data_IF_658089674763
#
_entry.id   IF_658089674763
#
_cell.length_a   1.000
_cell.length_b   1.000
_cell.length_c   1.000
_cell.angle_alpha   90.00
_cell.angle_beta   90.00
_cell.angle_gamma   90.00
#
_symmetry.space_group_name_H-M   'P 1'
#
loop_
_entity.id
_entity.type
_entity.pdbx_description
1 polymer ?
#
# COMPACT_ATOMS: atom_id res chain seq x y z
N UNK A 1 34.45 18.51 12.10
CA UNK A 1 34.09 17.31 11.18
C UNK A 1 33.11 16.96 9.94
N UNK A 2 33.45 17.18 9.25
CA UNK A 2 32.18 16.40 7.92
C UNK A 2 31.27 15.81 8.46
N UNK A 3 29.87 15.66 8.51
CA UNK A 3 29.24 14.63 8.78
C UNK A 3 29.26 13.86 7.02
N UNK A 4 29.20 12.25 7.55
CA UNK A 4 29.30 11.73 6.40
C UNK A 4 28.12 11.90 5.19
N UNK A 5 28.27 11.46 4.31
CA UNK A 5 26.75 11.62 3.39
C UNK A 5 25.83 10.56 4.05
N UNK A 6 24.70 11.28 3.94
CA UNK A 6 23.49 10.61 4.08
C UNK A 6 22.40 9.98 3.31
N UNK A 7 22.76 8.75 3.13
CA UNK A 7 22.09 7.82 2.60
C UNK A 7 21.07 8.19 2.84
N UNK A 8 19.96 8.57 3.43
CA UNK A 8 18.70 9.20 2.99
C UNK A 8 18.77 10.16 1.97
N UNK A 9 19.68 11.12 1.97
CA UNK A 9 19.89 12.01 0.83
C UNK A 9 19.90 11.33 -0.37
N UNK A 10 21.42 10.29 -0.62
CA UNK A 10 21.19 9.89 -1.44
C UNK A 10 19.96 8.57 -2.25
N UNK A 11 19.47 8.30 -1.55
CA UNK A 11 17.95 7.81 -1.81
C UNK A 11 16.97 8.88 -2.05
N UNK A 12 16.98 10.00 -1.94
CA UNK A 12 15.86 11.37 -2.79
C UNK A 12 16.49 11.55 -3.69
N UNK A 13 17.72 11.82 -3.67
CA UNK A 13 18.38 12.03 -5.40
C UNK A 13 18.01 10.76 -6.24
N UNK A 14 18.24 9.55 -5.59
CA UNK A 14 17.68 8.26 -6.86
C UNK A 14 15.78 8.33 -6.75
N UNK A 15 15.42 8.42 -6.07
CA UNK A 15 14.44 8.63 -6.30
C UNK A 15 13.96 9.89 -7.25
N UNK A 16 14.48 10.79 -7.18
CA UNK A 16 14.14 12.13 -8.34
C UNK A 16 14.53 11.70 -9.46
N UNK A 17 15.37 11.24 -9.60
CA UNK A 17 16.30 10.71 -10.71
C UNK A 17 14.88 9.41 -11.83
N UNK A 18 14.85 8.75 -11.05
CA UNK A 18 14.37 7.37 -11.31
C UNK A 18 12.88 8.13 -11.68
N UNK A 19 11.92 9.00 -10.72
CA UNK A 19 10.59 9.30 -10.78
C UNK A 19 10.64 10.33 -12.33
N UNK A 20 12.00 11.11 -12.66
CA UNK A 20 11.77 11.50 -14.30
C UNK A 20 12.19 10.89 -14.87
N UNK A 21 12.66 9.73 -15.24
CA UNK A 21 12.39 8.64 -16.25
C UNK A 21 10.91 8.32 -16.51
N UNK A 22 10.15 7.81 -15.21
CA UNK A 22 8.95 7.63 -14.97
C UNK A 22 8.25 8.17 -15.94
N UNK A 23 8.18 9.55 -15.60
CA UNK A 23 7.03 10.93 -16.27
C UNK A 23 7.72 10.99 -17.80
N UNK A 24 8.73 10.76 -18.12
CA UNK A 24 8.98 10.90 -19.33
C UNK A 24 8.69 9.75 -20.96
N UNK A 25 8.52 8.12 -19.97
CA UNK A 25 8.55 7.20 -19.82
C UNK A 25 6.47 7.60 -20.33
N UNK A 26 5.73 7.79 -19.17
CA UNK A 26 4.13 7.62 -19.24
C UNK A 26 3.85 8.89 -20.59
N UNK A 27 4.58 9.60 -20.34
CA UNK A 27 4.17 10.74 -21.18
C UNK A 27 4.57 10.45 -23.06
N UNK A 28 5.31 9.96 -23.22
CA UNK A 28 5.85 8.87 -24.28
C UNK A 28 4.52 8.17 -24.90
N UNK A 29 4.11 7.63 -23.88
CA UNK A 29 3.24 6.83 -24.07
C UNK A 29 1.71 6.60 -23.97
N UNK A 30 1.53 8.09 -23.56
CA UNK A 30 0.24 8.99 -23.50
C UNK A 30 -0.89 7.86 -22.92
N UNK A 31 -0.13 7.72 -21.40
CA UNK A 31 -0.25 6.60 -20.56
C UNK A 31 -0.55 7.98 -19.09
N UNK A 32 -1.69 7.90 -18.27
CA UNK A 32 -1.76 8.47 -17.58
C UNK A 32 -0.78 8.52 -15.96
N UNK A 33 -0.70 9.63 -15.15
CA UNK A 33 -0.18 9.43 -14.23
C UNK A 33 -0.94 8.56 -13.30
N UNK A 34 -0.16 7.63 -12.26
CA UNK A 34 -0.83 6.91 -11.38
C UNK A 34 -1.61 7.63 -10.07
N UNK A 35 -2.82 7.17 -9.99
CA UNK A 35 -3.65 8.42 -8.79
C UNK A 35 -4.11 7.45 -8.04
N UNK A 36 -4.67 8.26 -6.54
CA UNK A 36 -5.41 7.18 -5.56
C UNK A 36 -6.52 7.57 -6.13
N UNK A 37 -7.09 8.22 -6.91
CA UNK A 37 -8.56 8.54 -7.24
C UNK A 37 -8.95 7.36 -7.77
N UNK A 38 -10.28 7.13 -7.81
CA UNK A 38 -11.06 6.06 -8.44
C UNK A 38 -11.55 5.88 -9.70
N UNK A 39 -10.69 7.10 -10.61
CA UNK A 39 -10.60 7.45 -11.97
C UNK A 39 -9.37 6.96 -12.60
N UNK A 40 -8.71 7.00 -11.23
CA UNK A 40 -6.92 6.21 -11.80
C UNK A 40 -7.20 4.66 -12.54
N UNK A 41 -6.42 4.50 -13.62
CA UNK A 41 -6.41 3.34 -14.78
C UNK A 41 -5.95 2.33 -13.48
N UNK A 42 -6.27 1.02 -13.24
CA UNK A 42 -5.42 0.22 -12.67
C UNK A 42 -4.84 -0.30 -13.99
N UNK A 43 -4.02 -0.20 -14.23
CA UNK A 43 -3.41 -0.82 -15.77
C UNK A 43 -2.06 -1.14 -15.23
N UNK A 44 -1.81 -2.35 -14.72
CA UNK A 44 -0.52 -2.33 -14.69
C UNK A 44 0.13 -2.16 -15.47
N UNK A 45 1.57 -1.39 -15.94
CA UNK A 45 2.31 -1.13 -16.94
C UNK A 45 2.65 -2.74 -17.23
N UNK A 46 2.22 -3.06 -18.22
CA UNK A 46 2.37 -4.42 -18.88
C UNK A 46 3.80 -4.52 -19.69
N UNK A 47 5.09 -4.12 -19.52
CA UNK A 47 6.21 -4.21 -19.40
C UNK A 47 6.59 -5.56 -19.77
N UNK A 48 7.20 -5.73 -21.12
CA UNK A 48 7.98 -7.37 -21.26
C UNK A 48 9.11 -7.76 -20.04
N UNK A 49 8.44 -8.40 -19.82
CA UNK A 49 9.66 -9.74 -18.38
C UNK A 49 10.76 -9.63 -18.72
N UNK A 50 11.40 -9.10 -19.86
CA UNK A 50 12.82 -8.35 -20.01
C UNK A 50 13.13 -7.39 -19.69
N UNK A 51 12.51 -6.45 -19.20
CA UNK A 51 13.09 -5.18 -18.97
C UNK A 51 12.23 -4.74 -17.72
N UNK A 52 13.21 -3.98 -16.75
CA UNK A 52 12.44 -3.72 -15.52
C UNK A 52 11.92 -2.14 -15.51
N UNK A 53 10.45 -2.80 -15.32
CA UNK A 53 9.54 -0.94 -15.99
C UNK A 53 10.55 0.13 -15.15
N UNK A 54 10.24 1.45 -15.07
CA UNK A 54 10.39 2.71 -15.01
C UNK A 54 10.24 2.97 -13.36
N UNK A 55 8.92 2.32 -13.32
CA UNK A 55 7.84 2.52 -11.94
C UNK A 55 8.87 1.19 -10.58
N UNK A 56 9.15 -0.07 -11.17
CA UNK A 56 10.55 -0.86 -10.32
C UNK A 56 11.08 -0.50 -9.99
N UNK A 57 12.08 0.97 -10.79
CA UNK A 57 13.34 1.40 -10.83
C UNK A 57 13.20 2.30 -9.45
N UNK A 58 11.95 2.63 -9.20
CA UNK A 58 11.52 3.90 -8.71
C UNK A 58 11.36 3.79 -6.97
N UNK A 59 10.82 2.33 -6.83
CA UNK A 59 10.15 1.62 -6.19
C UNK A 59 11.08 1.16 -4.64
N UNK A 60 12.25 0.49 -5.08
CA UNK A 60 13.33 -0.05 -4.28
C UNK A 60 13.97 1.17 -3.22
N UNK A 61 14.31 2.52 -4.03
CA UNK A 61 14.62 3.56 -3.31
C UNK A 61 13.65 3.91 -2.42
N UNK A 62 12.59 4.31 -2.82
CA UNK A 62 11.26 4.82 -1.99
C UNK A 62 11.03 4.10 -0.76
N UNK A 63 10.90 2.70 -1.05
CA UNK A 63 10.49 2.23 0.30
C UNK A 63 11.61 1.64 0.84
N UNK A 64 13.39 1.88 1.05
CA UNK A 64 13.98 1.59 1.77
C UNK A 64 14.23 3.27 2.44
N UNK A 65 13.77 4.61 2.05
CA UNK A 65 13.54 5.71 2.55
C UNK A 65 12.39 5.80 2.93
N UNK A 66 11.31 5.36 2.92
CA UNK A 66 9.81 5.34 4.09
C UNK A 66 10.49 4.66 5.21
N UNK A 67 11.45 3.12 5.02
CA UNK A 67 11.75 2.28 6.13
C UNK A 67 12.59 2.73 6.82
N UNK A 68 13.67 3.72 6.50
CA UNK A 68 14.68 4.58 7.01
C UNK A 68 13.98 5.42 7.75
N UNK A 69 12.93 6.05 7.15
CA UNK A 69 12.26 7.49 7.92
C UNK A 69 11.11 6.70 8.85
N UNK A 70 10.53 5.65 8.94
CA UNK A 70 9.15 4.98 9.23
C UNK A 70 9.52 4.04 10.67
N UNK A 71 10.93 3.54 10.57
CA UNK A 71 11.09 2.14 11.31
C UNK A 71 12.51 3.08 12.71
N UNK A 72 11.83 2.56 13.82
CA UNK A 72 11.21 1.38 14.48
C UNK A 72 9.54 1.49 14.55
N UNK A 73 8.49 1.78 14.37
CA UNK A 73 7.90 1.68 14.31
C UNK A 73 6.71 0.20 14.41
N UNK A 74 6.92 -0.09 15.97
CA UNK A 74 6.23 -0.68 16.98
C UNK A 74 4.87 -0.88 16.03
N UNK A 75 4.05 0.25 15.84
CA UNK A 75 2.74 0.29 15.37
C UNK A 75 2.66 -0.45 14.13
N UNK A 76 2.94 -0.46 13.39
CA UNK A 76 2.99 -0.92 11.83
C UNK A 76 3.26 -2.70 12.33
N UNK A 77 4.31 -3.01 13.08
CA UNK A 77 4.48 -4.26 13.10
C UNK A 77 3.30 -4.71 14.09
N UNK A 78 2.58 -4.08 14.87
CA UNK A 78 1.46 -4.61 15.74
C UNK A 78 0.28 -4.61 14.90
N UNK A 79 0.39 -3.50 13.69
CA UNK A 79 -0.94 -3.75 13.01
C UNK A 79 -0.85 -4.54 11.68
N UNK A 80 0.38 -5.23 11.21
CA UNK A 80 0.48 -6.86 10.69
C UNK A 80 0.11 -7.44 11.39
N UNK A 81 0.46 -7.77 12.23
CA UNK A 81 0.35 -8.77 13.28
C UNK A 81 -1.00 -9.36 13.56
N UNK A 82 -1.86 -7.82 13.79
CA UNK A 82 -3.41 -7.72 13.83
C UNK A 82 -4.20 -8.44 13.03
N UNK A 83 -3.66 -7.58 11.76
CA UNK A 83 -4.36 -8.15 10.38
C UNK A 83 -4.42 -9.46 9.82
N UNK A 84 -3.05 -10.19 10.05
CA UNK A 84 -2.89 -11.76 9.81
C UNK A 84 -3.56 -12.62 11.07
N UNK A 85 -3.43 -12.07 12.64
CA UNK A 85 -4.12 -12.82 13.37
C UNK A 85 -5.42 -12.84 13.14
N UNK A 86 -6.26 -12.02 12.87
CA UNK A 86 -7.75 -11.89 13.13
C UNK A 86 -8.08 -12.39 11.66
N UNK A 87 -7.62 -12.75 10.57
CA UNK A 87 -7.80 -13.14 9.05
C UNK A 87 -8.78 -12.27 8.06
N UNK A 88 -8.51 -10.59 8.94
CA UNK A 88 -9.24 -9.56 8.37
C UNK A 88 -9.74 -9.63 6.97
N UNK A 89 -8.28 -9.96 6.33
CA UNK A 89 -8.72 -9.46 4.42
C UNK A 89 -9.38 -10.85 4.31
N UNK A 90 -9.36 -11.81 4.81
CA UNK A 90 -10.15 -12.99 4.48
C UNK A 90 -11.28 -13.57 4.20
N UNK A 91 -12.05 -12.15 5.49
CA UNK A 91 -13.46 -11.95 5.80
C UNK A 91 -14.15 -11.05 5.18
N UNK A 92 -13.49 -10.40 4.19
CA UNK A 92 -13.89 -9.01 3.10
C UNK A 92 -14.02 -10.07 1.85
N UNK A 93 -15.12 -9.34 1.10
CA UNK A 93 -15.25 -9.74 -0.21
C UNK A 93 -14.71 -9.54 -1.07
N UNK A 94 -13.81 -9.58 -2.24
CA UNK A 94 -12.87 -8.88 -2.86
C UNK A 94 -13.30 -7.88 -3.48
N UNK A 95 -14.39 -7.76 -4.13
CA UNK A 95 -15.12 -6.89 -5.10
C UNK A 95 -16.39 -6.12 -4.71
N UNK A 96 -16.57 -6.17 -3.00
CA UNK A 96 -17.36 -6.04 -2.49
C UNK A 96 -17.16 -5.51 -1.04
N UNK A 97 -17.98 -4.50 0.25
CA UNK A 97 -18.05 -4.39 1.02
C UNK A 97 -18.54 -4.88 1.96
N UNK A 98 -17.85 -5.27 3.25
CA UNK A 98 -18.90 -5.60 4.43
C UNK A 98 -18.88 -4.52 5.81
N UNK A 99 -19.35 -4.46 6.66
CA UNK A 99 -20.17 -3.88 7.45
C UNK A 99 -19.15 -4.41 8.87
N UNK A 100 -18.46 -3.27 9.69
CA UNK A 100 -17.27 -3.21 10.41
C UNK A 100 -17.79 -4.83 11.33
N UNK A 101 -19.55 -4.32 12.23
CA UNK A 101 -20.14 -5.69 12.86
C UNK A 101 -19.56 -6.50 12.80
N UNK A 102 -20.27 -7.33 11.16
CA UNK A 102 -19.94 -8.79 10.83
C UNK A 102 -18.87 -8.85 10.35
N UNK A 103 -17.84 -8.11 10.33
CA UNK A 103 -16.35 -8.72 10.22
C UNK A 103 -15.85 -8.59 11.46
N UNK A 104 -16.45 -8.41 12.34
CA UNK A 104 -15.67 -8.56 14.18
C UNK A 104 -16.67 -9.40 14.63
N UNK A 105 -17.99 -10.00 14.48
CA UNK A 105 -18.34 -11.04 14.82
C UNK A 105 -17.82 -12.42 14.34
N UNK A 106 -17.07 -12.09 12.81
CA UNK A 106 -16.36 -12.99 12.58
C UNK A 106 -15.15 -13.32 12.86
N UNK A 107 -14.45 -12.40 13.32
CA UNK A 107 -13.06 -12.15 13.86
C UNK A 107 -12.85 -13.00 15.01
N UNK A 108 -14.33 -12.92 15.85
CA UNK A 108 -14.31 -13.03 16.88
C UNK A 108 -13.93 -11.83 18.16
N UNK A 109 -13.85 -10.90 17.23
CA UNK A 109 -13.17 -9.43 18.28
C UNK A 109 -13.94 -8.52 18.35
N UNK A 110 -14.32 -7.75 19.45
CA UNK A 110 -15.12 -5.95 19.81
C UNK A 110 -14.40 -5.75 18.77
N UNK A 111 -16.02 -4.81 18.27
CA UNK A 111 -16.19 -4.15 16.89
C UNK A 111 -15.56 -2.58 17.02
N UNK A 112 -14.90 -1.97 18.39
CA UNK A 112 -13.96 -0.87 18.56
C UNK A 112 -12.86 -1.62 18.45
N UNK A 113 -12.19 -2.41 18.76
CA UNK A 113 -10.85 -2.96 18.08
C UNK A 113 -11.11 -2.98 17.09
N UNK A 114 -11.48 -3.61 16.24
CA UNK A 114 -11.76 -3.97 14.77
C UNK A 114 -11.76 -2.44 14.18
N UNK A 115 -12.33 -1.52 14.40
CA UNK A 115 -12.18 -0.08 13.99
C UNK A 115 -11.16 0.08 13.63
N UNK A 116 -10.14 0.28 14.73
CA UNK A 116 -8.74 0.70 15.41
C UNK A 116 -8.24 -0.08 14.49
N UNK A 117 -8.45 -0.99 14.26
CA UNK A 117 -7.07 -1.20 13.52
C UNK A 117 -7.65 -1.36 11.76
N UNK A 118 -8.46 -1.43 11.37
CA UNK A 118 -9.27 -0.93 10.28
C UNK A 118 -8.69 0.64 9.96
N UNK A 119 -9.02 1.59 10.70
CA UNK A 119 -8.85 2.95 10.68
C UNK A 119 -7.30 3.11 10.42
N UNK A 120 -6.16 2.66 11.33
CA UNK A 120 -4.45 2.42 10.73
C UNK A 120 -4.60 1.31 9.77
N UNK A 121 -5.08 0.71 9.33
CA UNK A 121 -4.39 0.14 8.04
C UNK A 121 -5.30 0.82 6.46
N UNK A 122 -6.01 1.54 6.96
CA UNK A 122 -6.27 2.86 5.92
C UNK A 122 -5.66 4.01 5.70
N UNK A 123 -5.21 4.31 6.60
CA UNK A 123 -4.12 5.32 6.40
C UNK A 123 -3.01 4.77 6.04
N UNK A 124 -2.48 3.32 6.06
CA UNK A 124 -1.39 2.95 5.27
C UNK A 124 -1.74 1.95 4.08
N UNK A 125 -2.86 2.77 3.56
CA UNK A 125 -3.78 2.24 1.86
C UNK A 125 -4.29 0.95 1.82
N UNK A 126 -4.12 -0.36 3.10
CA UNK A 126 -4.28 -1.49 3.21
C UNK A 126 -5.92 -1.71 2.64
N UNK A 127 -6.78 -0.82 3.60
CA UNK A 127 -8.20 -1.24 3.18
C UNK A 127 -8.62 0.32 3.09
N UNK A 128 -10.01 0.09 2.60
CA UNK A 128 -10.74 1.21 2.41
C UNK A 128 -11.86 1.53 3.28
N UNK A 129 -13.02 2.47 3.47
CA UNK A 129 -14.10 2.60 3.53
C UNK A 129 -15.23 3.14 2.91
N UNK A 130 -15.46 2.74 1.65
CA UNK A 130 -16.15 3.75 1.03
C UNK A 130 -17.11 3.96 1.12
N UNK A 131 -18.01 3.70 2.04
CA UNK A 131 -19.56 3.80 2.78
C UNK A 131 -19.27 3.88 3.93
N UNK A 132 -19.80 5.11 4.81
CA UNK A 132 -19.38 4.84 6.12
C UNK A 132 -20.14 3.74 7.32
N UNK A 133 -19.53 3.42 7.81
CA UNK A 133 -19.90 1.21 8.40
C UNK A 133 -19.08 0.61 7.45
N UNK A 134 -18.68 0.69 6.60
CA UNK A 134 -18.31 0.06 5.55
C UNK A 134 -16.87 -0.36 4.83
N UNK A 135 -16.71 -2.11 4.78
CA UNK A 135 -14.95 -1.52 4.84
C UNK A 135 -15.12 -2.31 3.47
N UNK A 136 -13.97 -2.21 2.64
CA UNK A 136 -13.61 -2.84 1.30
C UNK A 136 -12.04 -2.98 0.99
N UNK A 137 -11.67 -3.99 0.22
CA UNK A 137 -10.03 -3.90 -0.45
C UNK A 137 -10.06 -2.76 -1.24
N UNK A 138 -8.37 -2.70 -1.23
CA UNK A 138 -7.58 -1.71 -2.15
C UNK A 138 -6.61 -2.99 -2.53
N UNK A 139 -6.12 -2.24 -3.92
CA UNK A 139 -5.39 -3.34 -4.63
C UNK A 139 -3.95 -3.67 -3.36
N UNK A 140 -3.58 -3.14 -2.23
CA UNK A 140 -2.45 -4.44 -1.60
C UNK A 140 -3.32 -5.16 -0.26
N UNK A 141 -4.55 -5.10 -0.01
CA UNK A 141 -5.41 -5.95 0.71
C UNK A 141 -5.95 -7.78 -0.50
N UNK A 142 -5.96 -7.22 -1.39
CA UNK A 142 -6.57 -8.03 -2.42
C UNK A 142 -5.67 -8.96 -2.91
N UNK A 143 -4.36 -8.52 -2.70
CA UNK A 143 -2.94 -9.35 -3.05
C UNK A 143 -2.55 -9.94 -1.84
N UNK A 144 -2.90 -9.67 -0.45
CA UNK A 144 -2.28 -10.29 0.39
C UNK A 144 -3.46 -11.61 0.36
N UNK A 145 -4.60 -12.05 0.11
CA UNK A 145 -5.08 -13.01 0.02
C UNK A 145 -4.54 -14.11 -0.36
N UNK A 146 -4.19 -15.01 0.36
CA UNK A 146 -3.70 -15.68 0.79
C UNK A 146 -4.29 -17.48 0.11
N UNK A 147 -3.81 -17.66 -1.39
CA UNK A 147 -4.46 -18.99 -1.53
C UNK A 147 -4.38 -19.92 -0.70
N UNK A 148 -5.77 -20.95 -0.42
CA UNK A 148 -5.44 -21.77 0.55
C UNK A 148 -4.50 -23.01 -0.39
#
# INVERSE_FOLDING_TARGET
MSQPPSHMRDLSQQISAATSVLISFLSSNALSEPSFRSDALSTTLACPKTYRSPAAICEKPAQELYILATYPNEDIRWLACSIYHFKIASLLPVQDTRGFSDIAEDAGVDEGLLRRILREAMTNRIFCEPRVGFVAHTAASSASIWDK
#
